data_IF_272569094430
#
_entry.id   IF_272569094430
#
_cell.length_a   1.000
_cell.length_b   1.000
_cell.length_c   1.000
_cell.angle_alpha   90.00
_cell.angle_beta   90.00
_cell.angle_gamma   90.00
#
_symmetry.space_group_name_H-M   'P 1'
#
loop_
_entity.id
_entity.type
_entity.pdbx_description
1 polymer ?
#
# COMPACT_ATOMS: atom_id res chain seq x y z
N UNK A 1 26.89 2.33 -28.93
CA UNK A 1 26.74 1.26 -29.85
C UNK A 1 25.96 0.05 -29.18
N UNK A 2 24.65 0.46 -28.80
CA UNK A 2 23.83 -0.36 -28.28
C UNK A 2 22.20 0.09 -27.87
N UNK A 3 22.32 0.91 -29.59
CA UNK A 3 21.29 1.76 -29.72
C UNK A 3 20.70 1.90 -31.17
N UNK A 4 21.74 1.27 -31.97
CA UNK A 4 21.62 0.42 -33.67
C UNK A 4 20.74 -0.60 -33.72
N UNK A 5 20.68 -1.42 -32.97
CA UNK A 5 19.56 -2.57 -32.90
C UNK A 5 18.07 -2.76 -33.05
N UNK A 6 17.99 -1.12 -32.65
CA UNK A 6 16.31 -1.02 -32.77
C UNK A 6 15.51 -1.00 -33.77
N UNK A 7 16.95 -1.10 -35.17
CA UNK A 7 16.05 -0.92 -36.35
C UNK A 7 15.58 -1.79 -37.30
N UNK A 8 15.84 -2.99 -37.53
CA UNK A 8 15.82 -4.26 -37.83
C UNK A 8 14.65 -4.76 -37.00
N UNK A 9 13.39 -4.02 -36.65
CA UNK A 9 12.30 -5.11 -36.77
C UNK A 9 11.31 -3.73 -36.68
N UNK A 10 11.28 -2.83 -37.11
CA UNK A 10 9.90 -2.14 -37.33
C UNK A 10 9.25 -2.27 -39.03
N UNK A 11 8.60 -2.78 -39.27
CA UNK A 11 8.16 -3.25 -40.89
C UNK A 11 6.70 -3.77 -40.74
N UNK A 12 6.39 -5.11 -39.86
CA UNK A 12 5.15 -5.55 -39.42
C UNK A 12 4.22 -5.15 -38.59
N UNK A 13 3.26 -4.82 -38.23
CA UNK A 13 2.26 -4.49 -37.18
C UNK A 13 2.31 -6.02 -36.61
N UNK A 14 3.05 -6.61 -36.03
CA UNK A 14 3.01 -7.99 -35.06
C UNK A 14 1.80 -8.24 -33.78
N UNK A 15 0.74 -8.60 -34.20
CA UNK A 15 -0.36 -9.30 -33.80
C UNK A 15 0.71 -9.47 -32.27
N UNK A 16 0.71 -9.39 -31.09
CA UNK A 16 1.42 -9.43 -29.87
C UNK A 16 0.58 -11.16 -29.28
N UNK A 17 1.33 -12.20 -29.92
CA UNK A 17 1.32 -13.68 -29.87
C UNK A 17 1.94 -14.16 -28.27
N UNK A 18 1.96 -13.09 -27.77
CA UNK A 18 2.78 -13.71 -26.22
C UNK A 18 1.90 -13.23 -25.08
N UNK A 19 1.48 -13.89 -23.84
CA UNK A 19 0.46 -13.28 -23.11
C UNK A 19 1.23 -13.71 -21.70
N UNK A 20 1.08 -12.64 -20.72
CA UNK A 20 1.76 -12.59 -19.54
C UNK A 20 0.54 -12.38 -18.47
N UNK A 21 0.70 -13.24 -17.73
CA UNK A 21 -0.06 -13.78 -16.15
C UNK A 21 0.51 -13.34 -15.38
N UNK A 22 -0.50 -12.78 -14.43
CA UNK A 22 0.91 -12.23 -13.00
C UNK A 22 -0.57 -12.16 -11.58
N UNK A 23 0.28 -13.04 -10.88
CA UNK A 23 -0.70 -13.28 -9.43
C UNK A 23 -0.04 -12.25 -8.67
N UNK A 24 -1.08 -11.35 -8.24
CA UNK A 24 -0.78 -10.66 -7.25
C UNK A 24 -1.17 -10.97 -5.78
N UNK A 25 -0.29 -10.69 -4.60
CA UNK A 25 -0.57 -10.84 -3.52
C UNK A 25 -1.25 -10.03 -2.16
N UNK A 26 -1.84 -9.89 -2.19
CA UNK A 26 -2.77 -8.64 -0.97
C UNK A 26 -2.59 -7.44 -1.49
N UNK A 27 -4.04 -7.47 -1.31
CA UNK A 27 -4.54 -5.55 -1.65
C UNK A 27 -3.37 -4.38 -1.12
N UNK A 28 -2.31 -4.75 0.13
CA UNK A 28 -1.28 -3.49 0.20
C UNK A 28 -0.14 -3.56 -0.61
N UNK A 29 -0.14 -4.78 -1.07
CA UNK A 29 1.25 -5.27 -1.97
C UNK A 29 0.96 -5.23 -3.40
N UNK A 30 -0.15 -5.55 -3.23
CA UNK A 30 -0.80 -5.69 -4.97
C UNK A 30 -0.90 -4.35 -5.90
N UNK A 31 -0.92 -2.76 -5.28
CA UNK A 31 -0.54 -1.85 -6.31
C UNK A 31 0.74 -2.01 -6.81
N UNK A 32 1.37 -2.72 -5.71
CA UNK A 32 2.98 -2.75 -6.35
C UNK A 32 3.25 -3.39 -7.40
N UNK A 33 2.71 -4.40 -7.35
CA UNK A 33 2.59 -5.82 -8.09
C UNK A 33 1.91 -5.15 -9.57
N UNK A 34 0.54 -4.91 -9.50
CA UNK A 34 0.37 -4.65 -10.81
C UNK A 34 0.68 -3.86 -11.31
N UNK A 35 0.69 -2.58 -10.89
CA UNK A 35 2.30 -1.33 -11.50
C UNK A 35 3.50 -1.95 -12.16
N UNK A 36 4.04 -3.10 -11.58
CA UNK A 36 5.47 -3.78 -11.85
C UNK A 36 4.58 -4.42 -13.08
N UNK A 37 3.81 -5.29 -12.90
CA UNK A 37 3.34 -6.25 -14.07
C UNK A 37 3.28 -5.59 -15.47
N UNK A 38 2.37 -4.82 -15.52
CA UNK A 38 2.72 -3.55 -16.79
C UNK A 38 3.74 -3.35 -17.20
N UNK A 39 5.01 -3.01 -16.36
CA UNK A 39 6.35 -2.41 -16.97
C UNK A 39 6.87 -3.96 -16.87
N UNK A 40 7.13 -5.05 -16.80
CA UNK A 40 7.25 -5.95 -17.53
C UNK A 40 6.72 -6.50 -18.41
N UNK A 41 5.78 -6.39 -18.64
CA UNK A 41 4.96 -6.51 -19.85
C UNK A 41 5.52 -5.69 -21.28
N UNK A 42 6.01 -4.64 -20.68
CA UNK A 42 6.44 -3.53 -21.64
C UNK A 42 8.01 -4.06 -21.68
N UNK A 43 8.46 -4.50 -20.60
CA UNK A 43 10.06 -4.83 -21.03
C UNK A 43 9.96 -5.87 -22.01
N UNK A 44 8.79 -7.10 -21.69
CA UNK A 44 9.09 -8.61 -22.46
C UNK A 44 8.13 -8.01 -23.80
N UNK A 45 7.62 -6.77 -24.52
CA UNK A 45 7.13 -6.53 -25.59
C UNK A 45 6.10 -7.60 -25.74
N UNK A 46 4.77 -7.84 -24.85
CA UNK A 46 3.89 -8.92 -23.74
C UNK A 46 2.57 -8.48 -24.12
N UNK A 47 1.58 -9.37 -24.46
CA UNK A 47 0.20 -8.67 -23.88
C UNK A 47 0.01 -9.28 -22.56
N UNK A 48 -0.15 -7.98 -21.67
CA UNK A 48 -0.34 -8.00 -20.64
C UNK A 48 -2.21 -8.78 -20.62
N UNK A 49 -2.39 -10.03 -19.49
CA UNK A 49 -3.66 -10.29 -19.15
C UNK A 49 -3.84 -9.67 -17.89
N UNK A 50 -5.46 -9.12 -17.52
CA UNK A 50 -5.64 -7.98 -16.22
C UNK A 50 -5.38 -8.89 -15.25
N UNK A 51 -4.46 -8.55 -14.35
CA UNK A 51 -3.59 -9.32 -13.55
C UNK A 51 -4.81 -10.14 -11.99
N UNK A 52 -4.25 -11.42 -11.60
CA UNK A 52 -5.57 -11.89 -11.09
C UNK A 52 -4.78 -11.86 -9.51
N UNK A 53 -6.10 -11.73 -8.34
CA UNK A 53 -5.99 -11.48 -6.74
C UNK A 53 -5.38 -13.25 -6.53
N UNK A 54 -4.64 -12.66 -5.58
CA UNK A 54 -4.11 -14.92 -4.99
C UNK A 54 -5.62 -14.86 -3.88
N UNK A 55 -6.41 -15.95 -3.79
CA UNK A 55 -7.74 -16.09 -3.28
C UNK A 55 -7.14 -16.98 -1.62
N UNK A 56 -6.08 -17.52 -1.79
CA UNK A 56 -5.47 -18.31 -0.79
C UNK A 56 -4.76 -17.40 0.21
N UNK A 57 -5.02 -16.33 0.48
CA UNK A 57 -4.62 -15.43 1.24
C UNK A 57 -4.98 -15.61 2.65
N UNK A 58 -4.40 -15.11 3.60
CA UNK A 58 -5.16 -15.15 4.95
C UNK A 58 -6.83 -14.22 5.02
N UNK A 59 -6.87 -13.46 4.63
CA UNK A 59 -8.11 -12.67 4.96
C UNK A 59 -9.37 -13.62 4.07
N UNK A 60 -8.57 -14.54 3.11
CA UNK A 60 -10.10 -15.13 2.76
C UNK A 60 -11.29 -14.46 1.21
N UNK A 61 -10.09 -13.77 1.46
CA UNK A 61 -11.23 -12.77 0.05
C UNK A 61 -11.21 -12.78 -1.45
N UNK A 62 -12.19 -12.95 -2.04
CA UNK A 62 -12.72 -13.78 -3.51
C UNK A 62 -13.21 -12.79 -4.67
N UNK A 63 -13.02 -11.13 -3.76
CA UNK A 63 -12.42 -10.50 -4.79
C UNK A 63 -12.16 -10.40 -5.97
N UNK A 64 -12.38 -10.19 -7.31
CA UNK A 64 -11.26 -9.99 -8.06
C UNK A 64 -10.71 -8.67 -9.02
N UNK A 65 -9.74 -8.52 -9.89
CA UNK A 65 -9.62 -6.91 -9.86
C UNK A 65 -10.55 -6.25 -10.33
N UNK A 66 -11.24 -6.38 -11.49
CA UNK A 66 -12.48 -6.27 -11.52
C UNK A 66 -13.55 -5.82 -10.56
N UNK A 67 -13.43 -5.95 -9.64
CA UNK A 67 -14.15 -5.80 -8.19
C UNK A 67 -13.94 -4.42 -7.37
N UNK A 68 -12.73 -4.19 -7.55
CA UNK A 68 -11.81 -3.32 -7.28
C UNK A 68 -11.07 -2.18 -8.23
N UNK A 69 -11.03 -2.58 -9.17
CA UNK A 69 -10.23 -1.33 -10.36
C UNK A 69 -11.45 -1.62 -11.09
N UNK A 70 -11.50 -0.14 -12.26
CA UNK A 70 -12.43 -0.13 -13.14
C UNK A 70 -11.19 -0.41 -14.56
N UNK A 71 -11.49 -1.83 -15.06
CA UNK A 71 -10.90 -2.70 -15.79
C UNK A 71 -11.03 -1.97 -16.77
N UNK A 72 -12.05 -1.17 -17.88
CA UNK A 72 -12.02 -0.59 -19.37
C UNK A 72 -11.07 0.13 -19.06
N UNK A 73 -11.31 1.49 -18.17
CA UNK A 73 -10.34 2.44 -17.69
C UNK A 73 -8.83 2.04 -17.81
N UNK A 74 -8.15 0.88 -16.82
CA UNK A 74 -7.00 0.48 -17.16
C UNK A 74 -6.28 0.24 -18.31
N UNK A 75 -7.12 -1.11 -19.11
CA UNK A 75 -7.06 -1.10 -20.42
C UNK A 75 -6.88 0.15 -21.37
N UNK A 76 -8.13 1.10 -21.41
CA UNK A 76 -7.88 2.13 -22.34
C UNK A 76 -7.02 3.22 -22.37
N UNK A 77 -6.63 3.82 -20.58
CA UNK A 77 -5.50 4.02 -20.30
C UNK A 77 -4.31 3.96 -20.81
N UNK A 78 -3.65 2.56 -20.75
CA UNK A 78 -2.55 1.62 -20.79
C UNK A 78 -2.36 1.90 -22.70
N UNK A 79 -3.32 2.20 -23.20
CA UNK A 79 -3.76 1.46 -24.78
C UNK A 79 -2.51 1.77 -25.42
N UNK A 80 -1.77 2.80 -25.32
CA UNK A 80 -0.55 3.38 -25.94
C UNK A 80 0.59 2.99 -25.50
N UNK A 81 0.73 1.77 -24.45
CA UNK A 81 1.90 1.68 -23.01
C UNK A 81 2.19 0.46 -23.71
N UNK A 82 1.17 -0.46 -23.43
CA UNK A 82 0.87 -2.03 -23.46
C UNK A 82 -0.10 -2.48 -23.88
N UNK A 83 -0.49 -3.82 -24.64
CA UNK A 83 -1.72 -4.38 -24.86
C UNK A 83 -2.29 -4.74 -23.92
N UNK A 84 -3.15 -4.52 -23.54
CA UNK A 84 -4.16 -5.34 -22.14
C UNK A 84 -5.31 -5.87 -22.59
N UNK A 85 -5.34 -7.37 -22.76
CA UNK A 85 -6.50 -8.10 -22.28
C UNK A 85 -7.21 -8.51 -21.18
N UNK A 86 -8.45 -9.13 -21.38
CA UNK A 86 -9.27 -9.35 -19.84
C UNK A 86 -8.67 -10.39 -19.57
N UNK A 87 -8.85 -11.34 -20.91
CA UNK A 87 -8.92 -12.70 -21.00
C UNK A 87 -7.76 -13.25 -22.18
N UNK A 88 -7.01 -14.20 -22.46
CA UNK A 88 -6.49 -15.24 -23.32
C UNK A 88 -7.46 -15.38 -23.98
N UNK A 89 -7.19 -15.11 -25.60
CA UNK A 89 -8.17 -15.45 -26.71
C UNK A 89 -8.57 -16.75 -26.97
N UNK A 90 -9.71 -16.90 -27.32
CA UNK A 90 -10.47 -18.70 -26.98
C UNK A 90 -9.77 -19.63 -27.91
N UNK A 91 -9.23 -18.79 -29.01
CA UNK A 91 -8.72 -19.53 -30.03
C UNK A 91 -7.22 -20.02 -29.27
N UNK A 92 -6.36 -19.17 -28.83
CA UNK A 92 -5.12 -19.07 -28.42
C UNK A 92 -5.51 -20.10 -27.32
N UNK A 93 -6.57 -20.32 -26.69
CA UNK A 93 -6.79 -21.50 -24.84
C UNK A 93 -6.57 -22.67 -25.89
N UNK A 94 -7.48 -23.04 -26.98
CA UNK A 94 -7.78 -24.08 -27.78
C UNK A 94 -6.83 -24.60 -28.46
N UNK A 95 -5.86 -23.43 -28.95
CA UNK A 95 -4.15 -24.16 -29.30
C UNK A 95 -3.47 -24.20 -28.50
N UNK A 96 -3.46 -24.33 -27.24
CA UNK A 96 -2.51 -24.86 -26.18
C UNK A 96 -2.74 -26.16 -26.20
N UNK A 97 -1.71 -27.02 -26.35
CA UNK A 97 -1.51 -27.97 -26.12
C UNK A 97 -1.06 -28.72 -24.58
N UNK A 98 -0.38 -27.51 -23.62
CA UNK A 98 -0.50 -27.69 -22.28
C UNK A 98 -0.75 -26.67 -21.77
N UNK A 99 -0.92 -26.23 -19.88
CA UNK A 99 -1.12 -24.90 -19.32
C UNK A 99 -0.03 -24.34 -19.30
N UNK A 100 0.16 -23.10 -19.17
CA UNK A 100 0.40 -21.51 -18.95
C UNK A 100 1.52 -22.02 -17.94
N UNK A 101 2.42 -21.63 -18.54
CA UNK A 101 4.45 -22.25 -17.64
C UNK A 101 4.23 -21.29 -16.71
N UNK A 102 4.36 -21.70 -15.77
CA UNK A 102 3.85 -20.51 -14.27
C UNK A 102 5.52 -20.50 -13.81
N UNK A 103 6.31 -20.03 -13.41
CA UNK A 103 7.32 -19.42 -13.07
C UNK A 103 7.70 -18.64 -11.58
N UNK A 104 8.39 -18.48 -11.23
CA UNK A 104 8.51 -17.40 -9.72
C UNK A 104 9.89 -16.18 -10.17
N UNK A 105 9.34 -15.08 -10.61
CA UNK A 105 11.16 -14.07 -10.30
C UNK A 105 11.60 -13.80 -9.04
N UNK A 106 12.93 -14.06 -8.96
CA UNK A 106 13.77 -13.52 -7.81
C UNK A 106 13.31 -12.02 -7.30
N UNK A 107 12.95 -11.65 -6.23
CA UNK A 107 12.82 -10.83 -5.53
C UNK A 107 13.51 -9.53 -6.33
N UNK A 108 13.63 -8.22 -6.86
CA UNK A 108 14.19 -7.45 -6.98
C UNK A 108 14.75 -7.22 -8.19
N UNK A 109 14.24 -8.07 -9.24
CA UNK A 109 15.21 -8.58 -10.33
C UNK A 109 15.29 -7.31 -10.92
N UNK A 110 16.26 -6.99 -11.98
CA UNK A 110 16.43 -6.23 -13.04
C UNK A 110 16.23 -6.26 -14.43
N UNK A 111 15.55 -5.10 -15.23
CA UNK A 111 14.91 -5.83 -16.61
C UNK A 111 16.03 -6.41 -17.26
N UNK A 112 17.15 -7.05 -17.38
CA UNK A 112 17.94 -8.04 -18.06
C UNK A 112 17.26 -9.32 -17.98
N UNK A 113 17.08 -9.37 -16.47
CA UNK A 113 16.52 -11.04 -15.60
C UNK A 113 15.70 -11.36 -16.65
N UNK A 114 14.60 -9.90 -16.92
CA UNK A 114 13.05 -10.85 -17.53
C UNK A 114 13.57 -10.76 -19.03
N UNK A 115 14.43 -10.13 -19.45
CA UNK A 115 14.95 -10.54 -20.78
C UNK A 115 15.72 -11.96 -21.47
N UNK A 116 16.10 -11.73 -20.12
CA UNK A 116 17.33 -13.06 -20.36
C UNK A 116 16.72 -14.06 -19.95
N UNK A 117 15.66 -14.20 -19.12
CA UNK A 117 15.17 -15.69 -17.94
C UNK A 117 13.84 -15.76 -18.60
N UNK A 118 13.39 -14.64 -18.85
CA UNK A 118 11.56 -14.71 -18.68
C UNK A 118 11.33 -14.90 -19.84
N UNK A 119 11.81 -14.06 -20.81
CA UNK A 119 11.56 -13.86 -22.58
C UNK A 119 11.84 -15.12 -23.42
N UNK A 120 12.55 -15.88 -23.65
CA UNK A 120 13.07 -17.08 -23.95
C UNK A 120 12.10 -18.01 -23.52
N UNK A 121 11.67 -18.24 -22.25
CA UNK A 121 10.30 -19.25 -22.13
C UNK A 121 9.07 -18.45 -22.53
N UNK A 122 8.88 -17.12 -22.23
CA UNK A 122 7.52 -16.84 -22.98
C UNK A 122 7.30 -17.40 -24.42
N UNK A 123 8.56 -16.63 -25.42
CA UNK A 123 8.68 -17.01 -26.46
C UNK A 123 8.20 -18.76 -27.13
N UNK A 124 9.09 -19.55 -26.24
CA UNK A 124 8.73 -20.91 -26.37
C UNK A 124 7.50 -21.37 -25.92
N UNK A 125 6.55 -21.17 -24.99
CA UNK A 125 5.61 -21.38 -24.25
C UNK A 125 4.13 -20.65 -24.75
N UNK A 126 4.00 -19.29 -25.44
CA UNK A 126 3.23 -18.46 -25.58
C UNK A 126 2.29 -17.82 -24.66
N UNK A 127 2.50 -18.57 -23.37
CA UNK A 127 1.76 -18.12 -22.07
C UNK A 127 2.72 -18.07 -20.69
N UNK A 128 2.61 -17.67 -20.52
CA UNK A 128 3.62 -17.56 -18.78
C UNK A 128 3.30 -17.06 -17.78
N UNK A 129 3.29 -17.67 -16.98
CA UNK A 129 2.47 -16.63 -15.79
C UNK A 129 3.50 -16.65 -14.08
N UNK A 130 3.83 -15.02 -13.85
CA UNK A 130 4.30 -15.45 -12.90
C UNK A 130 3.87 -14.89 -11.87
N UNK A 131 3.55 -15.81 -10.91
CA UNK A 131 3.38 -15.98 -9.53
C UNK A 131 4.07 -15.36 -8.46
N UNK A 132 2.92 -14.89 -7.35
CA UNK A 132 3.70 -14.54 -6.33
C UNK A 132 4.51 -13.10 -6.42
N UNK A 133 3.71 -12.06 -7.56
CA UNK A 133 4.88 -11.19 -8.02
C UNK A 133 4.55 -9.66 -7.17
N UNK A 134 5.05 -9.78 -6.05
CA UNK A 134 5.09 -8.65 -4.85
C UNK A 134 6.64 -8.66 -4.70
N UNK A 135 6.89 -7.02 -4.81
CA UNK A 135 8.31 -6.55 -5.24
C UNK A 135 9.44 -7.58 -5.98
N UNK A 136 9.12 -7.74 -7.00
CA UNK A 136 9.45 -8.61 -8.05
C UNK A 136 10.41 -7.99 -9.43
N UNK A 137 10.27 -6.41 -9.46
CA UNK A 137 10.88 -6.05 -10.13
C UNK A 137 11.77 -4.94 -9.40
N UNK A 138 13.30 -4.60 -9.71
CA UNK A 138 13.92 -3.68 -9.03
C UNK A 138 13.34 -2.19 -8.99
N UNK A 139 13.37 -1.50 -8.14
CA UNK A 139 13.18 0.09 -7.52
C UNK A 139 14.26 0.66 -8.76
N UNK A 140 15.30 0.22 -9.18
CA UNK A 140 16.30 1.41 -9.92
C UNK A 140 15.70 0.58 -11.11
N UNK A 141 14.77 1.73 -11.93
CA UNK A 141 14.68 1.73 -13.26
C UNK A 141 15.46 2.39 -14.17
N UNK A 142 15.69 2.81 -15.43
CA UNK A 142 15.81 4.14 -16.64
C UNK A 142 14.59 4.66 -16.38
N UNK A 143 14.73 6.01 -16.41
CA UNK A 143 13.47 7.18 -16.42
C UNK A 143 12.30 7.19 -17.04
N UNK A 144 11.86 6.44 -18.37
CA UNK A 144 11.03 6.08 -19.38
C UNK A 144 9.82 5.24 -18.66
N UNK A 145 10.67 3.70 -17.57
CA UNK A 145 9.92 2.95 -17.13
C UNK A 145 9.81 3.59 -15.90
N UNK A 146 10.33 4.44 -15.08
CA UNK A 146 9.71 5.34 -13.85
C UNK A 146 8.75 5.83 -14.47
N UNK A 147 8.40 6.74 -15.61
CA UNK A 147 7.67 7.34 -15.74
C UNK A 147 6.17 6.24 -16.37
N UNK A 148 6.27 5.38 -16.67
CA UNK A 148 5.33 4.23 -16.83
C UNK A 148 4.72 3.85 -15.28
N UNK A 149 5.67 3.64 -14.56
CA UNK A 149 5.31 2.68 -13.70
C UNK A 149 4.50 4.38 -12.35
N UNK A 150 4.73 5.31 -12.72
CA UNK A 150 4.21 6.49 -12.36
C UNK A 150 2.64 6.64 -12.59
N UNK A 151 2.77 6.50 -13.88
CA UNK A 151 1.41 6.62 -14.70
C UNK A 151 0.31 5.89 -14.68
N UNK A 152 1.01 4.10 -14.37
CA UNK A 152 -0.09 3.51 -13.60
C UNK A 152 -0.61 3.41 -12.67
N UNK A 153 0.47 3.66 -11.21
CA UNK A 153 0.40 3.83 -9.69
C UNK A 153 -0.83 4.59 -9.57
N UNK A 154 -0.99 5.84 -10.03
CA UNK A 154 -1.46 6.79 -9.92
C UNK A 154 -2.55 7.12 -10.81
N UNK A 155 -2.54 6.96 -11.91
CA UNK A 155 -3.59 7.09 -12.72
C UNK A 155 -4.41 5.95 -13.69
N UNK A 156 -3.71 5.13 -13.74
CA UNK A 156 -4.66 3.66 -14.81
C UNK A 156 -5.25 2.68 -13.32
N UNK A 157 -4.47 2.83 -12.03
CA UNK A 157 -5.39 1.91 -11.01
C UNK A 157 -6.52 2.98 -10.06
N UNK A 158 -7.75 2.61 -10.98
CA UNK A 158 -8.72 3.98 -11.03
C UNK A 158 -9.57 2.45 -10.53
N UNK A 159 -10.01 2.60 -8.85
CA UNK A 159 -11.07 2.18 -7.98
C UNK A 159 -12.12 1.95 -9.05
N UNK A 160 -13.17 0.91 -9.04
CA UNK A 160 -14.49 0.81 -9.47
C UNK A 160 -15.86 2.33 -9.06
N UNK A 161 -16.45 2.61 -9.82
CA UNK A 161 -17.72 3.40 -9.59
C UNK A 161 -18.42 2.94 -7.92
N UNK A 162 -18.66 1.96 -7.66
CA UNK A 162 -19.43 1.44 -6.34
C UNK A 162 -18.41 2.04 -5.40
N UNK A 163 -16.93 1.81 -5.49
CA UNK A 163 -15.80 1.88 -4.27
C UNK A 163 -15.94 3.50 -4.40
N UNK A 164 -15.95 4.17 -5.53
CA UNK A 164 -15.60 5.88 -5.44
C UNK A 164 -17.00 6.61 -4.70
N UNK A 165 -18.46 5.57 -5.41
CA UNK A 165 -19.58 6.78 -4.88
C UNK A 165 -19.57 6.49 -3.56
N UNK A 166 -19.14 5.16 -2.46
CA UNK A 166 -18.88 5.35 -1.35
C UNK A 166 -18.23 5.56 -0.39
N UNK A 167 -16.81 5.36 -1.15
CA UNK A 167 -16.30 6.73 -0.46
C UNK A 167 -15.91 8.16 -0.26
N UNK A 168 -16.65 8.78 -1.33
CA UNK A 168 -16.75 10.23 -1.51
C UNK A 168 -17.51 10.69 -0.17
N UNK A 169 -19.09 9.47 -0.81
CA UNK A 169 -20.13 9.91 0.23
C UNK A 169 -19.51 9.71 1.54
N UNK A 170 -18.81 9.41 2.18
CA UNK A 170 -18.48 9.12 3.08
C UNK A 170 -17.19 10.47 3.32
N UNK A 171 -16.33 10.52 2.72
CA UNK A 171 -15.69 11.64 2.72
C UNK A 171 -16.66 13.32 3.02
N UNK A 172 -17.96 13.52 2.22
CA UNK A 172 -18.91 14.19 2.42
C UNK A 172 -19.03 14.21 3.43
N UNK A 173 -19.57 13.52 4.30
CA UNK A 173 -20.38 13.21 5.71
C UNK A 173 -19.24 13.40 6.41
N UNK A 174 -18.35 13.29 6.61
CA UNK A 174 -17.62 14.05 6.95
C UNK A 174 -16.90 14.98 7.27
N UNK A 175 -16.76 16.01 6.15
CA UNK A 175 -16.56 17.27 5.80
C UNK A 175 -17.87 18.25 6.23
N UNK A 176 -18.68 17.25 6.07
CA UNK A 176 -20.02 18.49 6.96
C UNK A 176 -20.37 18.23 8.28
N UNK A 177 -19.33 17.62 8.56
CA UNK A 177 -19.25 17.62 10.52
C UNK A 177 -18.55 18.38 10.98
N UNK A 178 -17.17 18.21 9.75
CA UNK A 178 -16.24 19.46 10.13
C UNK A 178 -15.13 19.97 8.76
N UNK A 179 -15.05 21.27 8.43
CA UNK A 179 -14.50 21.41 7.35
C UNK A 179 -12.73 20.85 6.73
N UNK A 180 -11.91 20.36 8.80
CA UNK A 180 -11.08 19.25 8.42
C UNK A 180 -11.30 17.70 9.40
N UNK A 181 -10.35 17.26 8.92
CA UNK A 181 -10.51 15.65 9.71
C UNK A 181 -8.80 15.24 9.82
N UNK A 182 -9.05 14.31 10.54
CA UNK A 182 -7.71 13.49 10.72
C UNK A 182 -7.90 11.91 10.44
N UNK A 183 -7.47 11.22 9.19
CA UNK A 183 -7.34 10.33 9.31
C UNK A 183 -6.71 8.88 9.98
N UNK A 184 -6.83 8.28 10.74
CA UNK A 184 -5.32 6.99 11.38
C UNK A 184 -6.11 5.99 10.95
N UNK A 185 -4.80 5.11 10.02
CA UNK A 185 -4.90 3.76 9.38
C UNK A 185 -4.18 3.12 10.70
N UNK A 186 -5.11 2.17 11.28
CA UNK A 186 -4.71 0.93 12.39
C UNK A 186 -4.85 0.03 12.03
N UNK A 187 -3.39 -0.80 11.29
CA UNK A 187 -3.14 -2.02 11.36
C UNK A 187 -2.97 -3.05 12.72
N UNK A 188 -4.31 -2.85 13.36
CA UNK A 188 -3.57 -4.03 14.42
C UNK A 188 -4.34 -5.18 14.45
N UNK A 189 -4.70 -5.34 13.58
CA UNK A 189 -5.08 -7.02 13.56
C UNK A 189 -4.52 -8.26 13.79
N UNK A 190 -5.11 -9.36 14.13
CA UNK A 190 -4.53 -10.59 14.86
C UNK A 190 -3.48 -11.22 14.24
N UNK A 191 -3.25 -10.81 12.61
CA UNK A 191 -2.50 -11.63 12.06
C UNK A 191 -1.07 -10.55 11.39
N UNK A 192 -1.19 -9.00 12.00
CA UNK A 192 -0.31 -8.34 11.87
C UNK A 192 0.71 -8.53 13.35
N UNK A 193 -0.47 -8.31 14.64
CA UNK A 193 0.40 -9.01 15.75
C UNK A 193 0.97 -10.34 15.71
N UNK A 194 0.36 -11.15 15.67
CA UNK A 194 0.81 -12.75 15.66
C UNK A 194 2.23 -12.28 14.63
N UNK A 195 2.31 -11.65 13.25
CA UNK A 195 3.28 -11.28 12.24
C UNK A 195 4.58 -11.03 13.11
N UNK A 196 4.47 -9.82 13.68
CA UNK A 196 5.30 -9.01 14.28
C UNK A 196 6.42 -9.77 15.86
N UNK A 197 5.40 -10.79 16.42
CA UNK A 197 5.78 -11.36 17.08
C UNK A 197 5.99 -10.40 18.80
N UNK A 198 4.89 -9.36 18.99
CA UNK A 198 5.35 -8.10 19.56
C UNK A 198 3.82 -8.65 21.35
N UNK A 199 4.34 -8.26 22.12
CA UNK A 199 3.31 -8.66 23.42
C UNK A 199 2.49 -7.45 23.66
N UNK A 200 1.32 -7.49 23.54
CA UNK A 200 0.61 -5.97 24.30
C UNK A 200 -0.23 -5.63 25.95
N UNK A 201 0.39 -7.00 26.52
CA UNK A 201 0.25 -7.32 28.19
C UNK A 201 -1.64 -8.04 28.29
N UNK A 202 -1.88 -8.53 27.33
CA UNK A 202 -3.39 -9.39 27.18
C UNK A 202 -2.98 -10.67 27.85
N UNK A 203 -1.74 -11.11 28.59
CA UNK A 203 -1.39 -12.44 29.27
C UNK A 203 -1.40 -13.19 28.42
N UNK A 204 -1.81 -14.43 29.11
CA UNK A 204 -1.62 -15.71 28.35
C UNK A 204 -2.51 -16.23 26.71
N UNK A 205 -3.45 -15.25 27.40
CA UNK A 205 -4.22 -15.57 26.34
C UNK A 205 -4.12 -15.18 25.28
N UNK A 206 -3.05 -13.51 25.14
CA UNK A 206 -2.67 -13.18 23.89
C UNK A 206 -1.84 -14.09 23.46
N UNK A 207 -0.64 -14.70 24.14
CA UNK A 207 0.68 -15.69 23.86
C UNK A 207 -0.12 -16.55 23.18
N UNK A 208 -1.03 -17.48 23.40
CA UNK A 208 -1.51 -18.49 22.51
C UNK A 208 -1.89 -18.16 21.73
N UNK A 209 -3.41 -16.76 21.54
CA UNK A 209 -4.17 -16.92 20.46
C UNK A 209 -2.84 -16.42 19.18
N UNK A 210 -2.15 -15.77 19.61
CA UNK A 210 -1.30 -15.23 18.38
C UNK A 210 0.11 -16.09 18.00
N UNK A 211 -0.15 -16.37 18.98
CA UNK A 211 1.28 -18.29 18.69
C UNK A 211 0.58 -19.03 17.57
N UNK A 212 -0.74 -19.20 18.37
CA UNK A 212 -1.45 -20.26 17.29
C UNK A 212 -1.78 -19.74 15.63
N UNK A 213 -1.53 -17.83 15.31
CA UNK A 213 -1.87 -17.91 13.99
C UNK A 213 -0.61 -17.30 13.30
N UNK A 214 0.56 -16.95 14.41
CA UNK A 214 1.93 -17.30 14.24
C UNK A 214 2.77 -18.39 13.19
N UNK A 215 2.27 -19.66 13.42
CA UNK A 215 2.94 -20.88 13.16
C UNK A 215 2.39 -21.23 11.46
N UNK A 216 1.52 -19.85 10.83
CA UNK A 216 1.54 -20.07 9.89
C UNK A 216 2.89 -19.21 8.63
N UNK A 217 3.53 -19.31 9.42
CA UNK A 217 5.16 -18.69 8.67
C UNK A 217 6.40 -19.35 9.64
N UNK A 218 6.22 -20.53 8.92
CA UNK A 218 7.19 -21.29 9.26
C UNK A 218 9.17 -20.84 9.72
N UNK A 219 9.10 -20.01 8.36
CA UNK A 219 10.36 -19.33 8.44
C UNK A 219 11.04 -17.97 9.42
N UNK A 220 9.53 -17.64 9.95
CA UNK A 220 10.02 -15.99 11.01
C UNK A 220 11.18 -16.67 12.36
N UNK A 221 11.77 -16.06 12.43
CA UNK A 221 12.78 -16.00 13.84
C UNK A 221 12.05 -16.15 14.77
N UNK A 222 12.50 -16.84 15.80
CA UNK A 222 11.82 -17.01 17.41
C UNK A 222 12.56 -15.67 17.88
N UNK A 223 11.84 -13.93 18.01
CA UNK A 223 12.16 -13.01 18.36
C UNK A 223 11.46 -13.04 19.98
N UNK A 224 12.38 -12.37 20.79
CA UNK A 224 11.64 -11.69 22.38
C UNK A 224 10.86 -10.84 21.51
N UNK A 225 9.55 -10.50 22.44
CA UNK A 225 8.40 -9.67 21.93
C UNK A 225 8.87 -7.42 22.60
N UNK A 226 9.91 -8.00 23.56
CA UNK A 226 11.05 -7.01 23.88
C UNK A 226 11.90 -6.12 22.87
N UNK A 227 12.49 -7.27 22.02
CA UNK A 227 13.38 -6.82 20.93
C UNK A 227 13.19 -6.79 20.06
N UNK A 228 11.70 -7.19 19.64
CA UNK A 228 10.88 -6.22 18.43
C UNK A 228 10.04 -5.18 18.10
N UNK A 229 9.54 -4.80 19.81
CA UNK A 229 9.22 -3.85 20.09
C UNK A 229 10.35 -2.80 20.49
N UNK A 230 11.54 -3.18 21.18
CA UNK A 230 12.51 -1.74 21.05
C UNK A 230 12.88 -1.71 19.32
N UNK A 231 13.54 -2.50 18.65
CA UNK A 231 13.71 -2.29 17.26
C UNK A 231 12.34 -1.39 16.38
N UNK A 232 11.48 -1.12 16.95
CA UNK A 232 10.27 -0.60 16.51
C UNK A 232 9.64 -1.11 15.60
N UNK A 233 9.29 -2.70 15.26
CA UNK A 233 8.55 -3.64 14.55
C UNK A 233 7.20 -3.49 15.05
N UNK A 234 6.82 -3.92 16.38
CA UNK A 234 5.51 -3.19 16.46
C UNK A 234 4.53 -2.06 16.28
N UNK A 235 3.40 -2.23 15.75
CA UNK A 235 2.00 -1.63 15.82
C UNK A 235 2.57 -0.68 17.04
N UNK A 236 2.10 0.20 16.86
CA UNK A 236 1.65 1.50 18.03
C UNK A 236 0.13 0.59 18.76
N UNK A 237 -0.52 1.09 19.86
CA UNK A 237 -1.52 0.24 20.32
C UNK A 237 -2.91 1.30 20.13
N UNK A 238 -3.81 1.37 19.54
CA UNK A 238 -4.52 2.82 18.92
C UNK A 238 -4.65 3.73 20.24
N UNK A 239 -4.67 3.31 21.65
CA UNK A 239 -4.56 4.28 22.34
C UNK A 239 -2.99 5.02 22.89
N UNK A 240 -1.61 4.55 22.51
CA UNK A 240 -0.71 4.84 21.77
C UNK A 240 -0.63 5.85 21.03
N UNK A 241 -1.10 5.54 20.13
CA UNK A 241 -1.38 6.40 18.49
C UNK A 241 -2.53 7.42 18.82
N UNK A 242 -3.17 7.31 19.94
CA UNK A 242 -4.33 8.58 20.72
C UNK A 242 -2.76 9.31 21.29
N UNK A 243 -2.37 9.10 21.99
CA UNK A 243 -1.42 9.46 22.88
C UNK A 243 -0.46 10.39 22.30
N UNK A 244 0.26 9.68 21.42
CA UNK A 244 1.15 10.72 20.17
C UNK A 244 0.56 11.97 20.05
N UNK A 245 -0.75 11.94 19.02
CA UNK A 245 -1.50 12.66 18.52
C UNK A 245 -1.65 13.82 19.61
N UNK A 246 -2.49 13.83 20.86
CA UNK A 246 -2.56 14.44 21.74
C UNK A 246 -1.12 15.27 22.24
N UNK A 247 0.09 14.12 21.95
CA UNK A 247 1.46 15.02 22.56
C UNK A 247 1.85 16.69 21.65
N UNK A 248 1.64 15.94 20.25
CA UNK A 248 1.75 16.52 18.84
C UNK A 248 0.94 17.61 18.62
N UNK A 249 -0.09 17.96 19.48
CA UNK A 249 -1.20 19.14 20.03
C UNK A 249 -2.36 18.85 19.35
N UNK A 250 -2.73 17.90 18.66
CA UNK A 250 -4.33 17.31 18.08
C UNK A 250 -5.30 17.88 19.63
N UNK A 251 -6.00 18.49 18.91
CA UNK A 251 -7.12 18.54 20.06
C UNK A 251 -8.12 17.73 20.22
N UNK A 252 -9.05 17.38 21.53
CA UNK A 252 -9.86 16.45 21.54
C UNK A 252 -11.21 16.50 20.43
N UNK A 253 -11.58 17.57 20.60
CA UNK A 253 -12.33 17.74 19.39
C UNK A 253 -11.83 17.53 18.18
N UNK A 254 -10.61 17.12 17.72
CA UNK A 254 -10.61 16.40 16.45
C UNK A 254 -10.92 15.52 16.10
N UNK A 255 -12.34 15.63 14.72
CA UNK A 255 -12.90 14.73 14.41
C UNK A 255 -11.88 13.59 13.64
N UNK A 256 -11.75 12.28 14.13
CA UNK A 256 -10.82 11.60 13.50
C UNK A 256 -12.10 9.90 12.89
N UNK A 257 -11.17 10.30 11.94
CA UNK A 257 -11.41 8.73 10.85
C UNK A 257 -10.45 7.99 11.50
N UNK A 258 -11.45 6.97 11.32
CA UNK A 258 -10.17 5.23 11.78
C UNK A 258 -10.73 4.16 10.62
N UNK A 259 -9.36 3.85 9.82
CA UNK A 259 -9.65 2.71 8.73
C UNK A 259 -9.09 1.70 9.89
N UNK A 260 -9.90 0.50 10.02
CA UNK A 260 -8.79 -0.69 10.71
C UNK A 260 -9.70 -1.64 9.95
N UNK A 261 -9.17 -3.36 9.52
CA UNK A 261 -10.00 -4.68 9.27
C UNK A 261 -10.14 -4.67 11.11
N UNK A 262 -10.70 -5.79 11.45
CA UNK A 262 -10.80 -6.59 12.52
C UNK A 262 -9.30 -6.45 13.79
N UNK A 263 -9.74 -5.21 14.12
CA UNK A 263 -8.73 -4.90 15.74
C UNK A 263 -8.48 -5.93 16.50
N UNK A 264 -7.50 -5.67 16.85
CA UNK A 264 -7.44 -7.19 18.36
C UNK A 264 -7.87 -6.50 19.32
N UNK A 265 -8.23 -7.28 19.90
CA UNK A 265 -9.59 -7.02 21.30
C UNK A 265 -10.61 -6.01 21.13
N UNK A 266 -11.08 -5.89 19.98
CA UNK A 266 -12.23 -4.96 19.72
C UNK A 266 -11.98 -4.09 20.57
N UNK A 267 -13.88 -3.66 21.00
CA UNK A 267 -13.80 -2.02 21.53
C UNK A 267 -13.08 -1.76 22.69
N UNK A 268 -13.03 -2.62 23.06
CA UNK A 268 -11.78 -2.71 24.77
C UNK A 268 -10.51 -1.55 24.34
N UNK A 269 -9.75 -2.31 23.14
CA UNK A 269 -8.90 -2.33 22.39
C UNK A 269 -9.11 -0.69 21.97
N UNK A 270 -9.77 -0.43 21.28
CA UNK A 270 -10.16 1.25 21.13
C UNK A 270 -10.81 2.16 21.68
N UNK A 271 -10.87 1.47 22.91
CA UNK A 271 -12.33 2.84 23.98
C UNK A 271 -10.81 3.99 24.40
N UNK A 272 -9.48 3.14 24.61
CA UNK A 272 -8.64 4.59 25.01
C UNK A 272 -8.21 5.39 24.00
N UNK A 273 -8.76 5.15 23.02
CA UNK A 273 -8.37 5.97 21.60
C UNK A 273 -9.58 6.84 21.65
N UNK A 274 -11.03 6.14 21.56
CA UNK A 274 -12.05 6.88 21.99
C UNK A 274 -12.31 8.35 22.85
N UNK A 275 -11.79 7.77 24.28
CA UNK A 275 -11.68 8.58 25.34
C UNK A 275 -10.81 9.95 24.47
N UNK A 276 -9.54 10.00 24.09
CA UNK A 276 -8.96 10.98 23.82
C UNK A 276 -9.51 11.68 22.72
N UNK A 277 -10.17 11.06 21.94
CA UNK A 277 -10.61 11.65 20.16
C UNK A 277 -12.16 11.52 20.16
N UNK A 278 -13.15 11.74 21.04
CA UNK A 278 -14.24 11.79 21.31
C UNK A 278 -15.28 11.56 19.66
N UNK A 279 -14.86 12.65 18.95
CA UNK A 279 -15.69 12.93 17.37
C UNK A 279 -14.75 11.82 16.87
N UNK A 280 -15.45 10.65 16.83
CA UNK A 280 -14.84 9.22 16.50
C UNK A 280 -15.26 8.63 15.60
N UNK A 281 -14.85 8.54 14.19
CA UNK A 281 -15.77 7.70 12.93
C UNK A 281 -15.13 7.08 12.23
N UNK A 282 -15.78 5.16 12.23
CA UNK A 282 -15.41 4.67 11.40
C UNK A 282 -16.79 4.71 9.96
N UNK A 283 -15.84 3.82 8.91
CA UNK A 283 -16.72 3.32 7.82
C UNK A 283 -17.91 2.66 7.95
N UNK A 284 -18.01 1.98 9.24
CA UNK A 284 -19.43 1.45 9.72
C UNK A 284 -20.35 2.39 10.25
N UNK A 285 -19.84 3.16 10.91
CA UNK A 285 -20.86 4.58 11.59
C UNK A 285 -21.50 5.26 10.05
N UNK A 286 -20.37 5.45 9.26
CA UNK A 286 -20.33 6.70 8.53
C UNK A 286 -21.24 5.79 7.33
N UNK A 287 -21.11 5.02 7.04
CA UNK A 287 -21.65 4.00 5.88
C UNK A 287 -23.35 3.39 5.60
N UNK A 288 -23.32 2.98 7.28
CA UNK A 288 -24.77 2.55 7.83
C UNK A 288 -25.07 1.13 6.81
N UNK A 289 -26.29 1.29 6.72
CA UNK A 289 -26.80 0.30 5.33
C UNK A 289 -25.76 0.22 3.62
N UNK A 290 -25.05 1.47 3.93
CA UNK A 290 -24.48 1.09 2.12
C UNK A 290 -22.97 0.65 2.05
N UNK A 291 -22.93 -0.13 3.25
CA UNK A 291 -21.87 -0.78 3.91
C UNK A 291 -22.18 -2.43 3.26
N UNK A 292 -23.20 -3.39 3.21
CA UNK A 292 -23.75 -4.29 3.83
C UNK A 292 -23.14 -5.01 2.04
N UNK A 293 -22.90 -3.97 1.20
CA UNK A 293 -22.70 -5.15 -0.39
C UNK A 293 -21.02 -5.42 -0.24
N UNK A 294 -20.17 -4.68 0.57
CA UNK A 294 -18.86 -4.35 0.55
C UNK A 294 -18.64 -5.60 2.05
N UNK A 295 -19.30 -5.58 2.77
CA UNK A 295 -18.97 -6.40 4.15
C UNK A 295 -18.00 -7.98 4.28
N UNK A 296 -18.62 -9.15 3.15
CA UNK A 296 -17.83 -10.35 2.89
C UNK A 296 -16.52 -9.53 2.07
N UNK A 297 -16.07 -8.24 1.66
CA UNK A 297 -14.63 -8.34 1.03
C UNK A 297 -14.00 -7.13 1.84
N UNK A 298 -13.18 -8.07 2.28
CA UNK A 298 -11.51 -7.33 3.34
C UNK A 298 -10.91 -5.84 2.31
N UNK A 299 -11.21 -6.41 1.16
CA UNK A 299 -10.03 -5.65 0.03
C UNK A 299 -10.99 -4.30 -0.71
N UNK A 300 -12.11 -4.70 -0.40
CA UNK A 300 -12.96 -4.04 -0.87
C UNK A 300 -13.58 -2.77 -0.13
N UNK A 301 -13.32 -2.86 1.04
CA UNK A 301 -13.50 -2.02 2.30
C UNK A 301 -12.69 -1.48 2.57
N UNK A 302 -11.11 -1.90 2.38
CA UNK A 302 -9.39 -1.51 2.57
C UNK A 302 -10.01 -0.24 1.23
N UNK A 303 -10.37 -0.55 -0.07
CA UNK A 303 -10.37 0.44 -0.73
C UNK A 303 -10.88 1.91 -0.52
N UNK A 304 -12.41 1.45 0.01
CA UNK A 304 -13.34 2.44 0.59
C UNK A 304 -12.42 3.74 1.84
N UNK A 305 -11.70 2.86 2.65
CA UNK A 305 -10.97 3.26 3.29
C UNK A 305 -9.66 4.01 2.78
N UNK A 306 -9.03 3.66 1.81
CA UNK A 306 -8.07 4.37 1.52
C UNK A 306 -8.67 5.78 0.72
N UNK A 307 -9.13 5.48 0.13
CA UNK A 307 -10.51 6.61 -0.55
C UNK A 307 -10.25 8.13 0.60
N UNK A 308 -11.03 7.96 1.72
CA UNK A 308 -11.34 8.79 2.98
C UNK A 308 -9.98 8.93 3.56
N UNK A 309 -8.87 7.88 4.01
CA UNK A 309 -7.29 8.40 4.18
C UNK A 309 -6.89 9.37 3.25
N UNK A 310 -6.80 9.01 1.99
CA UNK A 310 -6.67 9.83 0.91
C UNK A 310 -6.74 11.73 1.10
N UNK A 311 -8.95 11.56 1.43
CA UNK A 311 -9.13 13.09 1.12
C UNK A 311 -8.81 13.58 2.28
N UNK A 312 -8.22 12.80 3.59
CA UNK A 312 -7.68 13.02 4.87
C UNK A 312 -6.88 15.06 4.74
N UNK A 313 -7.14 15.63 5.72
CA UNK A 313 -6.11 16.74 5.83
C UNK A 313 -5.00 16.12 6.29
N UNK A 314 -4.94 15.48 7.48
CA UNK A 314 -3.86 14.58 7.83
C UNK A 314 -3.80 13.00 8.05
N UNK A 315 -2.94 12.34 7.48
CA UNK A 315 -3.28 10.73 7.25
C UNK A 315 -1.97 10.29 8.96
N UNK A 316 -2.43 9.86 9.56
CA UNK A 316 -1.63 9.10 10.70
C UNK A 316 -1.79 7.57 10.45
N UNK A 317 -0.69 6.96 10.80
CA UNK A 317 -0.29 5.52 10.56
C UNK A 317 -0.18 5.04 12.05
N UNK A 318 -0.82 4.19 12.67
CA UNK A 318 0.33 3.13 14.10
C UNK A 318 1.74 2.20 13.50
N UNK A 319 1.61 1.70 12.35
CA UNK A 319 2.93 1.30 11.75
C UNK A 319 3.15 1.19 10.15
N UNK A 320 3.98 1.55 9.49
CA UNK A 320 4.64 1.47 8.04
C UNK A 320 4.48 0.83 7.45
N UNK A 321 3.64 -0.14 7.28
CA UNK A 321 3.06 -1.35 6.42
C UNK A 321 2.91 -0.64 4.65
N UNK A 322 2.03 -1.65 4.11
CA UNK A 322 2.22 -1.20 2.69
C UNK A 322 0.91 0.05 2.37
N UNK A 323 0.14 -0.14 2.66
CA UNK A 323 -1.24 0.70 2.55
C UNK A 323 -0.71 2.03 3.18
N UNK A 324 0.15 2.47 4.34
CA UNK A 324 0.73 3.34 4.50
C UNK A 324 1.34 4.17 3.84
N UNK A 325 2.62 3.52 3.00
CA UNK A 325 3.47 3.69 1.98
C UNK A 325 2.75 4.16 0.63
N UNK A 326 1.25 3.42 0.30
CA UNK A 326 0.99 3.83 -1.01
C UNK A 326 0.10 5.04 -0.84
N UNK A 327 -0.56 5.59 0.04
CA UNK A 327 -1.08 6.54 0.72
C UNK A 327 0.24 8.27 0.94
N UNK A 328 1.04 7.64 1.46
CA UNK A 328 2.20 8.40 1.43
C UNK A 328 2.66 8.57 0.24
N UNK A 329 3.13 8.15 -0.71
CA UNK A 329 3.23 8.51 -2.12
C UNK A 329 1.84 8.92 -2.80
N UNK A 330 0.90 8.71 -2.50
CA UNK A 330 -0.06 8.94 -3.56
C UNK A 330 -0.09 10.57 -2.74
N UNK A 331 -0.16 10.63 -1.52
CA UNK A 331 -0.38 12.12 -1.03
C UNK A 331 0.70 13.44 -1.34
N UNK A 332 1.98 12.42 -1.57
CA UNK A 332 3.06 13.34 -2.30
C UNK A 332 2.74 14.32 -3.36
N UNK A 333 2.48 12.83 -4.34
CA UNK A 333 2.19 12.94 -5.88
C UNK A 333 0.47 14.16 -6.42
N UNK A 334 -0.09 14.24 -5.62
CA UNK A 334 -1.39 14.80 -5.80
C UNK A 334 -1.82 15.77 -5.25
N UNK A 335 -0.59 16.65 -5.12
CA UNK A 335 -0.66 17.71 -4.32
C UNK A 335 -0.84 17.35 -2.52
N UNK A 336 0.98 17.95 -2.22
CA UNK A 336 1.17 17.59 -0.67
C UNK A 336 0.27 17.63 0.21
N UNK A 337 -0.13 16.47 0.48
CA UNK A 337 -1.08 16.20 2.01
C UNK A 337 0.16 15.89 3.39
N UNK A 338 0.23 16.12 4.72
CA UNK A 338 0.33 15.81 5.26
C UNK A 338 0.48 13.97 5.98
N UNK A 339 1.69 13.49 6.17
CA UNK A 339 1.37 11.95 6.51
C UNK A 339 1.97 11.84 7.51
N UNK A 340 1.67 11.56 8.66
CA UNK A 340 2.38 11.14 9.91
C UNK A 340 2.40 9.93 10.35
N UNK A 341 4.12 9.37 10.03
CA UNK A 341 4.16 7.92 10.62
C UNK A 341 5.08 8.00 11.83
N UNK A 342 5.03 7.32 12.71
CA UNK A 342 5.47 6.68 14.23
C UNK A 342 6.66 6.25 14.24
N UNK A 343 7.76 6.80 14.94
CA UNK A 343 8.95 6.84 15.49
C UNK A 343 9.18 5.84 16.61
N UNK A 344 8.20 4.55 16.07
CA UNK A 344 7.98 3.24 16.72
C UNK A 344 9.32 3.17 17.72
N UNK A 345 10.11 2.80 17.49
CA UNK A 345 11.62 2.64 17.74
C UNK A 345 11.93 3.74 18.99
N UNK A 346 11.48 4.83 19.05
CA UNK A 346 11.46 5.98 19.82
C UNK A 346 10.65 6.07 20.97
N UNK A 347 9.43 6.20 20.23
CA UNK A 347 8.48 6.32 21.22
C UNK A 347 7.86 4.68 22.01
N UNK A 348 8.17 4.42 21.66
CA UNK A 348 7.83 2.65 22.35
C UNK A 348 8.70 3.13 23.96
N UNK A 349 10.34 3.20 23.83
CA UNK A 349 10.77 4.08 25.10
C UNK A 349 9.51 5.00 26.07
N UNK A 350 9.49 6.28 25.49
CA UNK A 350 8.58 7.06 25.70
C UNK A 350 7.19 6.33 26.41
N UNK A 351 6.52 5.62 25.83
CA UNK A 351 5.04 5.00 26.35
C UNK A 351 5.67 4.16 27.67
N UNK A 352 6.68 3.47 27.50
CA UNK A 352 6.96 2.72 28.81
C UNK A 352 7.26 3.29 30.00
N UNK A 353 7.71 4.91 29.96
CA UNK A 353 8.18 5.71 30.78
C UNK A 353 7.26 7.01 30.93
N UNK A 354 5.86 6.74 30.49
CA UNK A 354 5.03 7.71 30.38
C UNK A 354 4.50 7.85 31.91
N UNK A 355 4.34 7.13 32.77
CA UNK A 355 4.18 7.70 34.28
C UNK A 355 4.91 7.73 35.11
N UNK A 356 6.49 8.00 34.55
CA UNK A 356 7.52 8.13 35.46
C UNK A 356 7.65 10.01 35.15
N UNK A 357 6.75 10.52 34.20
CA UNK A 357 6.93 12.27 33.83
C UNK A 357 6.03 12.81 33.11
N UNK A 358 5.98 13.69 33.92
CA UNK A 358 4.77 15.06 34.17
C UNK A 358 4.36 15.36 32.31
N UNK A 359 3.23 15.74 31.86
CA UNK A 359 2.48 15.87 31.22
C UNK A 359 3.56 16.51 29.57
N UNK A 360 3.50 17.71 30.09
CA UNK A 360 4.56 18.80 29.10
C UNK A 360 5.73 18.14 28.75
N UNK A 361 6.50 17.34 29.69
CA UNK A 361 7.63 16.58 29.57
C UNK A 361 7.76 15.27 28.52
N UNK A 362 6.71 15.00 28.72
CA UNK A 362 6.10 13.72 27.86
C UNK A 362 5.62 13.97 26.31
N UNK A 363 5.21 15.34 25.99
CA UNK A 363 4.80 16.23 24.80
C UNK A 363 5.74 16.35 24.14
N UNK A 364 6.70 17.28 25.02
CA UNK A 364 8.35 17.72 24.26
C UNK A 364 9.24 16.81 23.79
N UNK A 365 9.23 15.79 24.60
CA UNK A 365 9.45 14.48 23.74
C UNK A 365 9.02 13.73 22.84
N UNK A 366 8.22 13.39 23.21
CA UNK A 366 7.45 12.95 21.46
C UNK A 366 7.63 13.64 20.73
N UNK A 367 7.70 15.19 20.18
CA UNK A 367 7.71 15.95 19.20
C UNK A 367 8.74 16.12 19.02
N UNK A 368 9.57 15.91 19.72
CA UNK A 368 11.25 15.98 19.51
C UNK A 368 11.62 14.49 19.14
N UNK A 369 11.08 13.66 19.52
CA UNK A 369 11.36 12.23 18.62
C UNK A 369 10.92 12.05 17.62
N UNK A 370 9.29 12.72 17.28
CA UNK A 370 8.76 12.54 16.09
C UNK A 370 9.20 13.31 15.04
N UNK A 371 10.34 14.46 15.22
CA UNK A 371 11.17 15.63 14.09
C UNK A 371 11.04 14.42 13.03
N UNK A 372 10.90 15.31 11.51
CA UNK A 372 11.57 14.28 10.64
C UNK A 372 10.30 13.36 9.74
N UNK A 373 9.36 13.12 10.76
CA UNK A 373 8.57 11.69 10.59
C UNK A 373 7.08 12.15 10.15
N UNK A 374 7.05 13.72 10.55
CA UNK A 374 5.39 14.46 10.38
C UNK A 374 4.96 14.60 8.91
N UNK A 375 5.59 14.05 7.96
CA UNK A 375 5.54 14.30 6.68
C UNK A 375 5.54 15.36 6.04
N UNK A 376 6.87 16.10 6.23
CA UNK A 376 7.19 17.32 5.43
C UNK A 376 7.01 17.18 4.24
N UNK A 377 7.11 18.54 3.28
CA UNK A 377 6.69 18.73 1.69
C UNK A 377 8.57 17.60 0.57
N UNK A 378 9.42 18.68 2.14
CA UNK A 378 10.82 18.70 1.44
C UNK A 378 11.72 16.88 1.86
N UNK A 379 10.57 16.10 2.52
CA UNK A 379 11.23 15.01 3.05
C UNK A 379 11.45 13.95 2.32
N UNK A 380 13.28 14.59 2.09
CA UNK A 380 13.76 14.09 1.00
C UNK A 380 14.52 12.48 1.29
N UNK A 381 14.31 11.89 2.58
CA UNK A 381 14.81 11.12 3.12
C UNK A 381 14.89 9.79 2.05
N UNK A 382 16.06 9.81 1.36
CA UNK A 382 16.77 8.78 0.36
C UNK A 382 16.68 7.59 1.39
N UNK A 383 15.88 6.27 1.61
CA UNK A 383 15.98 5.45 1.36
C UNK A 383 16.31 4.69 -0.08
N UNK A 384 16.92 4.13 -0.54
CA UNK A 384 17.04 3.35 -2.07
C UNK A 384 16.38 2.62 -1.28
N UNK A 385 15.25 2.43 -2.52
CA UNK A 385 14.14 0.97 -2.72
C UNK A 385 12.89 1.93 -2.00
N UNK A 386 12.38 2.63 -1.70
CA UNK A 386 11.00 2.97 -1.46
C UNK A 386 9.95 3.97 -2.21
N UNK A 387 10.21 3.72 -3.60
CA UNK A 387 8.97 4.04 -4.21
C UNK A 387 7.91 4.40 -4.04
N UNK A 388 6.99 3.77 -3.29
CA UNK A 388 5.55 3.67 -2.64
C UNK A 388 5.34 4.89 -1.78
N UNK A 389 6.80 5.08 -0.90
CA UNK A 389 6.95 6.42 -0.12
C UNK A 389 7.16 7.46 -0.60
N UNK A 390 8.18 7.54 -1.11
CA UNK A 390 8.80 8.36 -1.84
C UNK A 390 8.42 8.69 -3.53
N UNK A 391 7.81 8.62 -4.06
CA UNK A 391 7.99 8.39 -5.70
C UNK A 391 8.47 9.90 -6.21
N UNK A 392 9.91 10.02 -6.13
CA UNK A 392 10.27 11.35 -6.38
C UNK A 392 10.34 11.44 -8.00
N UNK A 393 10.56 9.83 -8.60
CA UNK A 393 10.56 9.85 -10.03
C UNK A 393 9.21 10.37 -10.95
N UNK A 394 8.63 10.65 -9.78
CA UNK A 394 6.87 11.08 -10.74
C UNK A 394 6.40 12.28 -10.59
N UNK A 395 7.45 13.48 -9.63
CA UNK A 395 7.37 14.59 -8.35
C UNK A 395 8.29 15.23 -9.50
N UNK A 396 7.77 16.22 -10.23
CA UNK A 396 8.66 17.36 -10.81
C UNK A 396 9.42 18.07 -9.83
N UNK A 397 10.53 18.06 -9.74
CA UNK A 397 11.24 18.87 -8.30
C UNK A 397 10.65 20.41 -8.63
N UNK A 398 10.41 20.79 -8.20
CA UNK A 398 10.63 22.74 -8.27
C UNK A 398 11.90 23.09 -7.96
N UNK A 399 12.29 23.57 -9.38
CA UNK A 399 13.59 24.27 -8.75
C UNK A 399 13.64 25.40 -8.19
N UNK A 400 14.01 25.44 -7.57
CA UNK A 400 14.53 26.80 -6.38
C UNK A 400 14.53 28.10 -7.09
N UNK A 401 13.70 29.09 -6.95
CA UNK A 401 14.00 30.18 -7.77
C UNK A 401 15.00 30.85 -7.10
N UNK A 402 15.92 31.21 -8.23
CA UNK A 402 16.74 32.26 -7.80
C UNK A 402 16.78 33.74 -7.14
N UNK A 403 15.94 33.53 -5.59
CA UNK A 403 16.13 34.62 -5.03
C UNK A 403 16.91 35.18 -5.09
N UNK A 404 17.27 36.17 -6.44
CA UNK A 404 18.07 37.48 -6.52
C UNK A 404 18.00 38.12 -4.93
N UNK A 405 18.95 38.04 -4.47
CA UNK A 405 19.76 38.93 -3.17
C UNK A 405 20.04 40.06 -3.80
N UNK A 406 19.29 41.36 -4.31
CA UNK A 406 19.97 42.77 -4.58
C UNK A 406 20.08 42.89 -3.02
N UNK A 407 21.65 43.45 -3.52
CA UNK A 407 22.41 44.11 -2.38
C UNK A 407 22.09 45.55 -1.89
#
# INVERSE_FOLDING_TARGET
MQWEKREFQICCAREQFHWLLVDCYQWGAESAAYRDAVVVAWILNATLVVPELDHHSFWKDDSDFSDIFDVDWFISYLSKDVTIVKRIPYEVMLSMDKLPWTMRAPRKSVPEFYIDEVLPILMRRRVLQLTKFDYRLTSELDEDLQKLRCRVNFHALRFTNSIRTLGQKLVRKLRLMSPRYVAVHLRFEPDMLAFSGCYYGGGEKERKELSEIRKRWDTLPELSAEDERSRGKCPLTPHEVGLMLRALGFGNDTNLYVASGEIYGGEETLRPLRELFPNFYTKEMLAGDDLKLFLPFSSRLAAIDFIVCDESDVFVTNNNGNMAKVLAGRRRYMGHKRTIRPNAKKLNVLFQRRKQMGWDTFSQKVQKVQRGLMGEPDDIRPKQDDFHEFPSACICLRKPGNVSVTT
#
